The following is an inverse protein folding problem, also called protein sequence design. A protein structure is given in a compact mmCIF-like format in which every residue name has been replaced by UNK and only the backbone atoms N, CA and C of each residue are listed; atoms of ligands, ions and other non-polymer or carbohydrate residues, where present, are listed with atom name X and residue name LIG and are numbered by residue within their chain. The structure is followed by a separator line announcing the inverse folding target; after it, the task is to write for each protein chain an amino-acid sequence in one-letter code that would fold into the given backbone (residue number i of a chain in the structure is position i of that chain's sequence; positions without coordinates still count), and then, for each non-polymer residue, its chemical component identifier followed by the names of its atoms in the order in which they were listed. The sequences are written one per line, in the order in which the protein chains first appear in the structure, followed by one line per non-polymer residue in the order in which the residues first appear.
data_IF_528932461702
#
_entry.id   IF_528932461702
#
_cell.length_a   1.000
_cell.length_b   1.000
_cell.length_c   1.000
_cell.angle_alpha   90.00
_cell.angle_beta   90.00
_cell.angle_gamma   90.00
#
_symmetry.space_group_name_H-M   'P 1'
#
loop_
_entity.id
_entity.type
_entity.pdbx_description
1 polymer ?
#
# COMPACT_ATOMS: atom_id res chain seq x y z
N UNK A 1 4.82 0.35 8.47
CA UNK A 1 4.99 -0.16 6.84
C UNK A 1 5.85 1.19 6.54
N UNK A 2 5.64 2.30 7.13
CA UNK A 2 6.48 3.47 6.55
C UNK A 2 7.73 3.13 5.96
N UNK A 3 8.42 2.75 7.71
CA UNK A 3 10.09 2.51 7.40
C UNK A 3 10.29 1.63 6.79
N UNK A 4 9.78 0.84 6.56
CA UNK A 4 9.87 -0.60 5.43
C UNK A 4 9.91 0.01 3.56
N UNK A 5 8.50 0.93 3.87
CA UNK A 5 8.70 1.65 2.12
C UNK A 5 9.59 2.17 1.68
N UNK A 6 9.80 2.94 2.32
CA UNK A 6 10.92 4.03 2.73
C UNK A 6 12.33 3.57 2.45
N UNK A 7 12.63 2.35 3.19
CA UNK A 7 14.02 1.92 3.05
C UNK A 7 13.40 1.16 1.89
N UNK A 8 14.57 -0.30 2.10
CA UNK A 8 14.59 -1.35 1.04
C UNK A 8 13.93 -2.66 1.49
N UNK A 9 13.21 -2.30 2.61
CA UNK A 9 11.81 -3.45 2.97
C UNK A 9 10.73 -3.39 1.90
N UNK A 10 10.31 -4.79 2.28
CA UNK A 10 8.13 -4.85 1.74
C UNK A 10 7.74 -4.73 2.58
N UNK A 11 6.63 -5.00 1.86
CA UNK A 11 5.47 -5.23 3.04
C UNK A 11 4.83 -6.37 2.44
N UNK A 12 4.35 -7.39 3.62
CA UNK A 12 3.66 -8.63 2.92
C UNK A 12 2.56 -8.60 3.27
N UNK A 13 1.40 -9.22 2.91
CA UNK A 13 0.07 -9.50 3.30
C UNK A 13 -0.06 -11.20 3.10
N UNK A 14 -0.67 -11.76 4.16
CA UNK A 14 -0.51 -13.15 4.33
C UNK A 14 -1.90 -12.85 4.33
N UNK A 15 -2.98 -14.00 4.32
CA UNK A 15 -4.23 -14.70 4.83
C UNK A 15 -4.61 -16.03 3.22
N UNK A 16 -5.29 -16.33 3.78
CA UNK A 16 -6.43 -17.60 3.15
C UNK A 16 -7.65 -17.10 3.08
N UNK A 17 -8.08 -17.53 1.83
CA UNK A 17 -9.80 -17.24 1.63
C UNK A 17 -9.89 -15.75 1.69
N UNK A 18 -11.00 -15.90 1.94
CA UNK A 18 -10.99 -14.13 1.84
C UNK A 18 -10.13 -13.09 2.44
N UNK A 19 -9.67 -13.37 3.10
CA UNK A 19 -8.82 -12.55 4.02
C UNK A 19 -7.34 -12.73 2.82
N UNK A 20 -6.99 -13.38 2.55
CA UNK A 20 -5.89 -13.62 1.67
C UNK A 20 -6.43 -12.63 0.42
N UNK A 21 -7.85 -12.86 -0.32
CA UNK A 21 -7.96 -11.51 -1.34
C UNK A 21 -8.27 -10.49 -1.55
N UNK A 22 -8.41 -10.12 0.26
CA UNK A 22 -8.48 -8.64 0.67
C UNK A 22 -7.19 -8.18 0.95
N UNK A 23 -5.82 -8.78 1.21
CA UNK A 23 -4.58 -8.71 0.85
C UNK A 23 -4.39 -8.18 -0.66
N UNK A 24 -5.00 -9.10 -1.44
CA UNK A 24 -4.55 -8.88 -2.80
C UNK A 24 -5.10 -7.77 -3.69
N UNK A 25 -6.33 -7.53 -3.49
CA UNK A 25 -7.08 -5.95 -4.01
C UNK A 25 -6.48 -4.84 -3.07
N UNK A 26 -6.16 -4.86 -1.98
CA UNK A 26 -5.60 -3.52 -1.25
C UNK A 26 -4.18 -3.14 -2.32
N UNK A 27 -3.50 -4.48 -2.39
CA UNK A 27 -2.35 -3.98 -3.04
C UNK A 27 -2.54 -3.68 -4.30
N UNK A 28 -3.63 -3.94 -5.00
CA UNK A 28 -3.92 -3.71 -6.63
C UNK A 28 -4.05 -2.07 -6.41
N UNK A 29 -4.79 -1.85 -5.53
CA UNK A 29 -5.56 -0.44 -5.61
C UNK A 29 -4.38 0.48 -5.31
N UNK A 30 -3.02 -0.10 -4.28
CA UNK A 30 -1.83 0.80 -4.30
C UNK A 30 -1.16 1.11 -5.65
N UNK A 31 -1.40 0.37 -6.73
CA UNK A 31 -0.09 0.36 -7.92
C UNK A 31 -0.95 1.95 -8.54
N UNK A 32 -2.45 1.52 -8.85
CA UNK A 32 -3.31 2.66 -9.75
C UNK A 32 -3.38 4.16 -8.94
N UNK A 33 -3.55 3.72 -7.68
CA UNK A 33 -3.91 4.41 -7.21
C UNK A 33 -2.82 5.44 -6.45
N UNK A 34 -1.50 5.28 -6.14
CA UNK A 34 -0.58 6.19 -5.58
C UNK A 34 0.63 5.70 -6.44
N UNK A 35 0.75 4.85 -7.32
CA UNK A 35 2.13 4.72 -8.15
C UNK A 35 3.14 3.68 -7.71
N UNK A 36 2.16 2.89 -6.71
CA UNK A 36 3.44 2.25 -6.12
C UNK A 36 4.22 0.99 -6.66
N UNK A 37 5.19 0.73 -6.52
CA UNK A 37 6.04 -0.56 -7.08
C UNK A 37 5.59 -1.73 -6.64
N UNK A 38 5.16 -2.32 -7.82
CA UNK A 38 4.77 -3.94 -7.57
C UNK A 38 5.28 -4.64 -6.84
N UNK A 39 6.78 -4.21 -5.91
CA UNK A 39 7.84 -5.22 -5.70
C UNK A 39 8.00 -4.76 -3.68
N UNK A 40 7.19 -3.87 -3.59
CA UNK A 40 6.80 -3.24 -2.27
C UNK A 40 6.21 -3.56 -1.12
N UNK A 41 4.71 -4.03 -2.02
CA UNK A 41 3.55 -4.79 -1.40
C UNK A 41 3.49 -5.92 -2.22
N UNK A 42 3.68 -6.93 -1.26
CA UNK A 42 3.54 -8.32 -1.83
C UNK A 42 2.40 -9.32 -1.23
N UNK A 43 1.15 -9.51 -1.66
CA UNK A 43 0.21 -10.05 -1.59
C UNK A 43 0.34 -11.65 -1.96
N UNK A 44 0.03 -12.58 -0.36
CA UNK A 44 0.55 -13.62 -0.53
C UNK A 44 -1.25 -14.29 0.01
N UNK A 45 -1.72 -15.32 -0.86
CA UNK A 45 -2.85 -15.73 -0.61
C UNK A 45 -2.32 -17.48 -0.59
N UNK A 46 -2.72 -18.34 0.54
CA UNK A 46 -2.62 -19.42 0.96
C UNK A 46 -3.23 -20.35 -0.81
N UNK A 47 -2.76 -21.11 -1.15
CA UNK A 47 -2.65 -22.41 -2.05
C UNK A 47 -2.23 -21.39 -3.63
N UNK A 48 -2.10 -19.95 -3.56
CA UNK A 48 -1.36 -19.19 -4.70
C UNK A 48 -2.60 -18.47 -5.17
N UNK A 49 -2.50 -17.40 -6.68
CA UNK A 49 -3.12 -16.93 -7.21
C UNK A 49 -4.21 -17.53 -7.51
N UNK A 50 -4.23 -18.91 -7.52
CA UNK A 50 -5.72 -19.63 -8.65
C UNK A 50 -7.08 -19.53 -7.76
N UNK A 51 -6.33 -19.48 -6.28
CA UNK A 51 -7.43 -19.45 -5.07
C UNK A 51 -7.96 -17.65 -5.37
N UNK A 52 -7.49 -17.01 -6.25
CA UNK A 52 -8.43 -15.63 -5.89
C UNK A 52 -9.78 -16.07 -6.87
N UNK A 53 -10.04 -16.94 -7.96
CA UNK A 53 -11.04 -17.10 -8.87
C UNK A 53 -11.91 -18.47 -8.43
N UNK A 54 -10.96 -19.25 -7.24
CA UNK A 54 -12.00 -20.31 -7.57
C UNK A 54 -11.63 -21.36 -5.60
N UNK A 55 -12.04 -22.19 -4.87
CA UNK A 55 -11.82 -22.51 -3.70
C UNK A 55 -10.32 -23.17 -3.96
N UNK A 56 -9.87 -22.86 -2.08
CA UNK A 56 -8.57 -23.11 -1.85
C UNK A 56 -8.50 -24.25 -1.10
N UNK A 57 -8.54 -25.53 -1.98
CA UNK A 57 -8.02 -27.03 -1.47
C UNK A 57 -7.10 -26.78 -0.24
N UNK A 58 -7.78 -27.20 0.85
CA UNK A 58 -6.95 -27.42 2.06
C UNK A 58 -5.23 -26.52 2.22
N UNK A 59 -5.17 -25.52 1.29
CA UNK A 59 -3.65 -25.03 1.43
C UNK A 59 -3.99 -23.95 2.50
N UNK A 60 -4.43 -23.68 3.42
CA UNK A 60 -4.67 -23.00 4.73
C UNK A 60 -4.42 -23.74 5.98
N UNK A 61 -4.31 -25.06 5.57
CA UNK A 61 -4.40 -25.87 6.83
C UNK A 61 -2.64 -26.72 7.28
N UNK A 62 -1.75 -25.93 6.55
CA UNK A 62 -0.26 -26.25 7.08
C UNK A 62 0.41 -25.17 7.69
N UNK A 63 0.99 -24.99 8.74
CA UNK A 63 1.95 -24.12 8.95
C UNK A 63 2.84 -23.96 8.04
N UNK A 64 3.73 -25.16 7.97
CA UNK A 64 4.99 -25.30 7.08
C UNK A 64 4.74 -24.53 5.82
N UNK A 65 4.11 -24.32 5.04
CA UNK A 65 3.44 -23.87 4.03
C UNK A 65 3.97 -22.07 4.07
N UNK A 66 3.33 -21.81 5.26
CA UNK A 66 3.76 -20.36 5.45
C UNK A 66 4.96 -20.91 6.09
N UNK A 67 5.62 -21.32 6.63
CA UNK A 67 6.96 -20.93 7.11
C UNK A 67 7.76 -21.08 5.87
N UNK A 68 7.26 -21.64 4.53
CA UNK A 68 8.31 -22.57 3.30
C UNK A 68 8.41 -20.73 2.02
N UNK A 69 7.05 -20.28 2.25
CA UNK A 69 6.60 -19.15 1.63
C UNK A 69 7.44 -17.77 1.94
N UNK A 70 7.84 -17.26 3.50
CA UNK A 70 8.54 -17.11 4.00
C UNK A 70 9.79 -16.91 3.81
N UNK A 71 10.24 -17.88 3.35
CA UNK A 71 11.90 -18.43 3.01
C UNK A 71 12.03 -18.36 2.18
N UNK A 72 11.16 -18.45 0.93
CA UNK A 72 11.45 -17.89 -0.78
C UNK A 72 11.33 -16.95 -0.72
N UNK A 73 10.24 -15.90 -0.23
CA UNK A 73 10.54 -14.55 -0.39
C UNK A 73 11.70 -13.57 0.13
N UNK A 74 12.80 -14.80 0.71
CA UNK A 74 13.47 -14.16 1.84
C UNK A 74 13.40 -12.94 2.78
N UNK A 75 12.59 -13.24 3.54
CA UNK A 75 11.92 -12.16 4.52
C UNK A 75 12.74 -12.12 5.38
N UNK A 76 13.26 -10.81 6.33
CA UNK A 76 13.96 -10.21 6.91
C UNK A 76 13.19 -9.11 7.52
N UNK A 77 14.78 -8.44 8.91
CA UNK A 77 14.67 -7.50 9.65
C UNK A 77 13.54 -6.10 8.98
N UNK A 78 13.82 -5.60 7.46
CA UNK A 78 13.49 -4.43 7.33
C UNK A 78 12.47 -4.51 6.31
N UNK A 79 11.90 -5.94 6.59
CA UNK A 79 10.24 -6.05 5.78
C UNK A 79 9.26 -6.13 6.78
N UNK A 80 8.05 -5.95 6.76
CA UNK A 80 6.88 -6.20 7.42
C UNK A 80 6.18 -7.54 7.33
N UNK A 81 5.22 -8.19 8.16
CA UNK A 81 4.40 -9.11 7.21
C UNK A 81 3.23 -8.99 8.34
N UNK A 82 2.00 -8.93 7.78
CA UNK A 82 1.06 -8.84 8.38
C UNK A 82 -0.15 -9.79 7.97
N UNK A 83 -0.18 -10.94 9.19
CA UNK A 83 -1.32 -11.89 9.10
C UNK A 83 -2.43 -11.79 9.63
N UNK A 84 -3.77 -12.30 7.82
CA UNK A 84 -5.01 -11.90 8.38
C UNK A 84 -5.37 -12.68 8.35
N UNK A 85 -6.37 -13.28 9.50
CA UNK A 85 -7.17 -14.65 9.57
C UNK A 85 -8.38 -13.70 10.54
N UNK A 86 -9.38 -14.14 10.25
CA UNK A 86 -11.10 -13.70 11.02
C UNK A 86 -10.81 -14.13 12.25
N UNK A 87 -10.54 -16.21 11.72
CA UNK A 87 -10.53 -17.21 13.05
C UNK A 87 -9.38 -16.57 14.52
N UNK A 88 -8.30 -16.09 13.14
CA UNK A 88 -7.14 -16.11 14.03
C UNK A 88 -6.64 -17.18 14.40
N UNK A 89 -6.90 -18.08 14.07
CA UNK A 89 -6.69 -19.73 14.32
C UNK A 89 -5.93 -20.22 12.93
N UNK A 90 -5.55 -19.82 11.64
CA UNK A 90 -5.24 -20.51 10.77
C UNK A 90 -3.43 -20.66 10.21
N UNK A 91 -4.02 -22.12 10.35
CA UNK A 91 -2.57 -22.35 10.50
C UNK A 91 -1.36 -22.36 9.32
N UNK A 92 -1.68 -21.68 8.15
CA UNK A 92 -0.67 -21.24 7.00
C UNK A 92 -0.10 -19.64 7.91
N UNK A 93 -0.88 -19.11 8.42
CA UNK A 93 -0.74 -17.56 9.23
C UNK A 93 0.21 -17.24 9.99
N UNK A 94 -0.51 -18.77 11.17
CA UNK A 94 0.53 -18.88 12.00
C UNK A 94 1.68 -19.12 11.69
N UNK A 95 2.16 -19.95 10.83
CA UNK A 95 3.10 -20.11 10.13
C UNK A 95 4.33 -19.31 9.49
N UNK A 96 3.52 -18.70 9.10
CA UNK A 96 4.15 -17.57 8.55
C UNK A 96 4.61 -16.13 9.48
N UNK A 97 3.42 -16.18 9.86
CA UNK A 97 4.14 -15.09 11.40
C UNK A 97 5.50 -15.36 12.09
N UNK A 98 5.28 -16.95 12.46
CA UNK A 98 5.97 -18.17 13.14
C UNK A 98 7.62 -17.03 13.10
N UNK A 99 7.73 -17.96 11.57
CA UNK A 99 9.00 -17.63 10.30
C UNK A 99 9.06 -16.49 10.14
N UNK A 100 8.59 -15.35 10.33
CA UNK A 100 8.74 -13.74 10.20
C UNK A 100 9.36 -13.08 11.08
N UNK A 101 8.89 -13.50 12.60
CA UNK A 101 9.51 -13.28 13.86
C UNK A 101 10.67 -13.39 13.78
N UNK A 102 10.67 -15.00 13.76
CA UNK A 102 12.14 -15.69 13.60
C UNK A 102 13.32 -14.98 12.84
N UNK A 103 13.00 -14.39 11.77
CA UNK A 103 13.92 -13.27 10.89
C UNK A 103 13.84 -12.01 11.16
N UNK A 104 13.38 -11.74 12.19
CA UNK A 104 13.48 -10.37 12.60
C UNK A 104 12.36 -9.21 12.00
N UNK A 105 11.69 -9.76 11.24
CA UNK A 105 10.96 -8.76 10.45
C UNK A 105 9.42 -8.40 11.24
N UNK A 106 9.19 -7.45 11.41
CA UNK A 106 8.18 -6.90 11.77
C UNK A 106 7.14 -7.34 11.93
N UNK A 107 6.18 -8.16 12.81
CA UNK A 107 4.63 -9.06 12.32
C UNK A 107 3.56 -8.43 13.00
N UNK A 108 2.55 -8.32 12.36
CA UNK A 108 1.64 -7.66 12.51
C UNK A 108 0.07 -8.30 12.43
N UNK A 109 -0.63 -8.78 13.50
CA UNK A 109 -2.07 -9.62 13.01
C UNK A 109 -3.11 -9.03 12.89
N UNK A 110 -3.79 -8.85 11.88
CA UNK A 110 -5.35 -8.27 12.00
C UNK A 110 -6.56 -9.78 11.94
N UNK A 111 -6.78 -9.52 13.03
CA UNK A 111 -8.14 -10.42 13.73
C UNK A 111 -9.22 -9.82 14.38
N UNK A 112 -10.23 -10.87 14.21
CA UNK A 112 -11.60 -9.82 14.98
C UNK A 112 -11.80 -10.91 16.40
N UNK A 113 -10.88 -11.94 16.56
CA UNK A 113 -10.75 -12.59 18.10
C UNK A 113 -9.94 -12.32 19.15
N UNK A 114 -10.01 -11.53 20.22
CA UNK A 114 -8.96 -11.63 20.94
C UNK A 114 -8.15 -12.51 21.35
N UNK A 115 -8.53 -13.89 21.35
CA UNK A 115 -8.04 -14.90 22.03
C UNK A 115 -7.66 -15.89 21.13
N UNK A 116 -7.02 -14.90 19.87
CA UNK A 116 -6.53 -15.50 18.72
C UNK A 116 -5.29 -16.41 18.77
N UNK A 117 -4.83 -17.30 18.37
CA UNK A 117 -3.55 -17.80 18.36
C UNK A 117 -2.87 -17.16 17.79
N UNK A 118 -2.69 -16.46 16.46
CA UNK A 118 -2.00 -15.70 15.60
C UNK A 118 -1.15 -14.28 16.43
N UNK A 119 -2.22 -13.78 17.59
CA UNK A 119 -1.18 -12.86 18.24
C UNK A 119 0.16 -12.50 19.08
N UNK A 120 0.25 -14.31 19.17
CA UNK A 120 1.23 -14.91 20.61
C UNK A 120 2.56 -14.23 19.49
N UNK A 121 2.26 -14.39 17.86
CA UNK A 121 3.41 -14.36 16.79
C UNK A 121 3.36 -12.91 15.91
N UNK A 122 2.92 -12.05 16.49
CA UNK A 122 2.60 -10.73 16.46
C UNK A 122 3.13 -9.23 17.01
N UNK A 123 4.09 -8.34 16.84
CA UNK A 123 4.71 -7.53 17.53
C UNK A 123 3.53 -6.40 17.46
N UNK A 124 2.67 -6.65 16.78
CA UNK A 124 1.09 -5.59 16.79
C UNK A 124 0.15 -6.27 16.57
N UNK A 125 -0.98 -6.24 17.20
CA UNK A 125 -2.21 -6.83 17.12
C UNK A 125 -3.39 -5.73 16.89
N UNK A 126 -3.87 -6.24 15.91
CA UNK A 126 -5.58 -5.22 15.23
C UNK A 126 -6.30 -5.91 15.26
N UNK A 127 -7.45 -5.65 16.73
CA UNK A 127 -8.81 -6.80 16.63
C UNK A 127 -10.02 -6.18 17.01
N UNK A 128 -10.03 -5.65 15.75
CA UNK A 128 -11.67 -5.32 15.87
C UNK A 128 -12.67 -6.21 16.25
N UNK A 129 -13.21 -6.04 17.24
CA UNK A 129 -14.20 -7.27 17.82
C UNK A 129 -15.76 -7.16 17.23
N UNK A 130 -15.87 -7.69 15.80
CA UNK A 130 -17.49 -7.27 14.96
C UNK A 130 -18.31 -8.13 15.82
N UNK A 131 -18.10 -9.21 16.74
CA UNK A 131 -19.19 -9.62 17.21
C UNK A 131 -19.86 -11.08 16.16
N UNK A 132 -20.57 -12.19 16.53
CA UNK A 132 -21.20 -13.21 15.70
C UNK A 132 -21.47 -12.52 13.93
N UNK A 133 -21.22 -13.52 13.13
CA UNK A 133 -21.54 -13.27 11.90
C UNK A 133 -23.00 -13.78 11.77
N UNK A 134 -24.23 -12.86 10.82
CA UNK A 134 -25.71 -13.33 10.81
C UNK A 134 -25.44 -14.18 10.32
N UNK A 135 -24.80 -15.03 9.33
CA UNK A 135 -24.62 -16.65 9.16
C UNK A 135 -23.46 -17.04 9.64
N UNK A 136 -24.12 -17.85 10.41
CA UNK A 136 -23.01 -18.46 11.60
C UNK A 136 -21.51 -19.08 11.14
N UNK A 137 -20.62 -18.65 11.14
CA UNK A 137 -19.37 -18.77 10.94
C UNK A 137 -18.85 -18.26 9.55
N UNK A 138 -19.81 -17.81 8.75
CA UNK A 138 -19.38 -16.55 7.46
C UNK A 138 -18.39 -15.53 7.67
N UNK A 139 -17.55 -15.47 7.97
CA UNK A 139 -16.68 -14.15 7.97
C UNK A 139 -16.30 -13.51 7.12
N UNK A 140 -16.91 -13.90 5.97
CA UNK A 140 -16.12 -12.99 4.27
C UNK A 140 -17.69 -11.74 4.98
N UNK A 141 -18.56 -12.08 5.81
CA UNK A 141 -19.15 -10.76 6.08
C UNK A 141 -18.59 -9.59 7.04
N UNK A 142 -18.89 -9.37 8.06
CA UNK A 142 -18.51 -8.09 9.26
C UNK A 142 -17.29 -8.25 9.36
N UNK A 143 -16.53 -9.18 9.99
CA UNK A 143 -14.99 -9.68 9.88
C UNK A 143 -14.19 -9.52 8.27
N UNK A 144 -14.93 -9.83 7.49
CA UNK A 144 -14.15 -9.93 5.67
C UNK A 144 -14.34 -7.79 5.73
N UNK A 145 -15.44 -6.89 5.84
CA UNK A 145 -15.43 -5.67 5.92
C UNK A 145 -14.54 -5.24 6.81
N UNK A 146 -14.52 -5.10 8.42
CA UNK A 146 -13.45 -5.04 9.24
C UNK A 146 -12.05 -4.73 8.66
N UNK A 147 -11.37 -5.98 8.12
CA UNK A 147 -10.50 -6.39 7.86
C UNK A 147 -10.36 -5.48 6.67
N UNK A 148 -10.90 -5.77 5.33
CA UNK A 148 -10.47 -4.04 4.26
C UNK A 148 -10.70 -2.98 4.65
N UNK A 149 -11.35 -2.84 5.59
CA UNK A 149 -11.34 -0.90 6.31
C UNK A 149 -10.07 -0.67 6.65
N UNK A 150 -10.07 -1.69 7.54
CA UNK A 150 -7.84 -1.17 8.19
C UNK A 150 -7.05 -1.62 7.71
N UNK A 151 -6.97 -2.97 5.83
CA UNK A 151 -6.57 -2.85 5.33
C UNK A 151 -5.89 -0.92 4.55
N UNK A 152 -7.46 -0.64 4.15
CA UNK A 152 -7.27 0.65 3.23
C UNK A 152 -6.83 1.78 4.29
N UNK A 153 -7.36 1.68 5.82
CA UNK A 153 -6.89 2.88 6.48
C UNK A 153 -5.19 2.91 6.37
N UNK A 154 -4.10 1.64 7.16
CA UNK A 154 -3.30 0.93 7.03
C UNK A 154 -2.29 1.59 5.89
N UNK A 155 -2.63 1.16 4.01
CA UNK A 155 -2.73 1.27 3.37
C UNK A 155 -2.48 2.92 3.05
N UNK A 156 -3.26 3.67 2.95
CA UNK A 156 -3.60 4.72 2.83
C UNK A 156 -2.83 5.95 3.45
N UNK A 157 -3.17 5.66 5.10
CA UNK A 157 -2.18 6.69 6.15
C UNK A 157 -1.03 6.28 5.65
N UNK A 158 -0.05 5.10 5.24
CA UNK A 158 1.04 4.90 4.67
C UNK A 158 1.12 6.02 3.37
N UNK A 159 0.76 6.03 2.65
CA UNK A 159 0.77 6.68 1.30
C UNK A 159 0.75 7.98 1.45
N UNK A 160 0.03 8.57 2.36
CA UNK A 160 -0.28 9.71 3.03
C UNK A 160 1.27 10.47 3.33
N UNK A 161 1.70 9.47 4.70
CA UNK A 161 3.45 9.84 5.01
C UNK A 161 4.13 9.58 4.09
N UNK A 162 3.99 9.01 2.63
CA UNK A 162 5.31 8.60 2.36
C UNK A 162 5.02 9.97 0.70
N UNK A 163 4.23 11.03 1.11
CA UNK A 163 3.98 12.16 -0.25
C UNK A 163 3.25 12.10 -0.97
N UNK A 164 2.42 10.46 -1.11
CA UNK A 164 1.92 10.11 -2.61
C UNK A 164 0.47 11.02 -2.61
N UNK A 165 -0.09 11.66 -1.58
CA UNK A 165 -1.04 12.48 -1.32
C UNK A 165 -0.52 14.37 -1.23
N UNK A 166 -1.43 15.17 -1.80
CA UNK A 166 -1.06 15.89 -1.30
C UNK A 166 -2.15 16.98 -1.10
N UNK A 167 -2.38 17.38 0.09
CA UNK A 167 -3.91 17.64 0.93
C UNK A 167 -4.87 16.27 0.43
N UNK A 168 -5.87 16.15 -0.19
CA UNK A 168 -6.84 15.35 -0.93
C UNK A 168 -6.78 14.79 -2.06
N UNK A 169 -5.88 15.50 -2.92
CA UNK A 169 -5.72 14.96 -4.01
C UNK A 169 -4.60 14.04 -4.48
N UNK A 170 -4.85 13.23 -5.50
CA UNK A 170 -4.23 11.86 -5.56
C UNK A 170 -2.93 12.31 -7.13
N UNK A 171 -2.13 13.17 -6.28
CA UNK A 171 -0.91 13.57 -7.34
C UNK A 171 0.24 12.54 -7.88
N UNK A 172 0.31 11.30 -7.11
CA UNK A 172 1.27 10.30 -7.70
C UNK A 172 0.05 9.15 -8.28
N UNK A 173 -1.17 9.27 -8.46
CA UNK A 173 -2.20 8.16 -9.93
C UNK A 173 -1.34 7.97 -11.16
N UNK A 174 -1.42 6.72 -11.49
CA UNK A 174 -1.26 6.50 -12.68
C UNK A 174 -2.08 6.68 -13.93
N UNK A 175 -1.51 7.66 -14.93
CA UNK A 175 -2.41 7.99 -15.82
C UNK A 175 -2.72 7.09 -16.84
N UNK A 176 -3.01 5.40 -16.74
CA UNK A 176 -2.97 4.90 -17.48
C UNK A 176 -4.78 4.58 -18.36
N UNK A 177 -5.96 5.77 -17.96
CA UNK A 177 -6.93 5.37 -18.64
C UNK A 177 -7.17 7.10 -19.06
N UNK A 178 -7.67 7.32 -20.36
CA UNK A 178 -8.46 8.32 -20.46
C UNK A 178 -9.38 9.29 -18.97
N UNK A 179 -10.01 8.31 -18.15
CA UNK A 179 -10.33 8.95 -17.14
C UNK A 179 -9.23 8.98 -16.09
N UNK A 180 -8.43 8.31 -15.98
CA UNK A 180 -6.84 9.21 -15.04
C UNK A 180 -6.35 10.34 -15.51
N UNK A 181 -6.33 9.96 -16.59
CA UNK A 181 -5.38 11.54 -17.58
C UNK A 181 -6.73 12.51 -17.36
N UNK A 182 -7.68 12.51 -17.44
CA UNK A 182 -8.53 13.78 -17.38
C UNK A 182 -8.54 13.92 -15.72
N UNK A 183 -8.47 13.40 -14.55
CA UNK A 183 -8.38 13.28 -13.31
C UNK A 183 -7.35 14.16 -13.32
N UNK A 184 -5.85 13.34 -13.71
CA UNK A 184 -4.18 14.42 -13.77
C UNK A 184 -4.58 15.68 -14.23
N UNK A 185 -4.92 16.12 -15.10
CA UNK A 185 -5.67 17.31 -15.87
C UNK A 185 -5.95 18.21 -14.66
N UNK A 186 -7.45 17.43 -14.01
CA UNK A 186 -7.87 18.62 -12.81
C UNK A 186 -6.71 18.63 -11.78
N UNK A 187 -6.35 17.73 -11.26
CA UNK A 187 -5.49 18.23 -9.74
C UNK A 187 -4.33 18.83 -10.49
N UNK A 188 -4.09 19.16 -11.55
CA UNK A 188 -2.76 20.22 -12.23
C UNK A 188 -3.46 21.14 -11.88
N UNK A 189 -4.68 21.82 -12.64
CA UNK A 189 -5.14 23.22 -12.56
C UNK A 189 -5.73 23.14 -11.27
N UNK A 190 -5.93 22.27 -10.42
CA UNK A 190 -6.45 22.54 -9.11
C UNK A 190 -4.78 23.36 -8.39
N UNK A 191 -4.15 23.28 -8.30
CA UNK A 191 -2.86 23.01 -7.83
C UNK A 191 -2.07 24.15 -8.51
N UNK A 192 -2.15 24.62 -9.66
CA UNK A 192 -1.44 25.24 -9.93
C UNK A 192 -2.04 26.91 -10.78
N UNK A 193 -3.86 26.71 -10.98
CA UNK A 193 -4.38 28.16 -11.40
C UNK A 193 -4.19 27.88 -13.20
N UNK A 194 -4.03 26.91 -13.82
CA UNK A 194 -4.02 27.25 -15.24
C UNK A 194 -4.57 26.49 -15.96
N UNK A 195 -5.03 26.94 -16.93
CA UNK A 195 -5.82 26.86 -17.96
C UNK A 195 -5.68 24.96 -18.28
N UNK A 196 -7.00 24.64 -19.02
CA UNK A 196 -7.18 22.85 -19.48
C UNK A 196 -6.01 22.35 -20.17
N UNK A 197 -5.54 23.62 -21.38
CA UNK A 197 -4.44 23.22 -22.48
C UNK A 197 -3.35 23.11 -21.77
N UNK A 198 -2.92 24.39 -20.97
CA UNK A 198 -1.99 24.46 -20.77
C UNK A 198 -1.50 22.75 -19.23
N UNK A 199 -2.41 22.77 -18.87
CA UNK A 199 -2.25 21.86 -18.24
C UNK A 199 -1.99 20.32 -18.98
N UNK A 200 -2.57 20.27 -19.68
CA UNK A 200 -2.25 19.04 -21.08
C UNK A 200 -0.81 19.02 -21.27
N UNK A 201 -0.79 20.30 -22.28
CA UNK A 201 0.58 20.46 -22.33
C UNK A 201 1.79 20.05 -21.25
N UNK A 202 1.43 20.34 -20.10
CA UNK A 202 2.75 20.10 -19.40
C UNK A 202 2.67 18.95 -18.52
N UNK A 203 1.66 17.79 -18.71
CA UNK A 203 1.56 16.44 -18.65
C UNK A 203 1.89 15.89 -19.60
N UNK A 204 1.95 16.41 -20.85
CA UNK A 204 2.05 15.21 -22.15
C UNK A 204 3.77 15.06 -22.00
N UNK A 205 3.95 16.68 -21.97
CA UNK A 205 5.91 17.01 -21.80
C UNK A 205 6.56 15.96 -20.61
N UNK A 206 5.60 15.63 -19.87
CA UNK A 206 6.40 15.06 -18.66
C UNK A 206 6.00 13.75 -18.39
N UNK A 207 5.45 13.19 -20.03
CA UNK A 207 5.10 11.41 -19.58
C UNK A 207 4.14 11.51 -18.80
N UNK A 208 3.28 12.67 -18.24
CA UNK A 208 1.77 12.73 -17.15
C UNK A 208 2.33 12.25 -15.90
N UNK A 209 4.10 13.15 -15.41
CA UNK A 209 4.51 13.27 -13.52
C UNK A 209 3.38 14.39 -13.15
N UNK A 210 2.63 14.10 -12.82
CA UNK A 210 1.73 15.16 -12.15
C UNK A 210 1.90 15.92 -11.02
N UNK A 211 3.84 15.41 -10.42
CA UNK A 211 4.11 16.42 -9.51
C UNK A 211 5.29 17.04 -10.13
N UNK A 212 5.84 16.61 -10.93
CA UNK A 212 6.64 17.28 -11.74
C UNK A 212 6.27 18.43 -12.63
N UNK A 213 5.30 18.26 -12.90
CA UNK A 213 4.11 19.13 -14.42
C UNK A 213 4.09 20.93 -12.76
N UNK A 214 3.35 19.99 -11.74
CA UNK A 214 2.85 21.00 -10.56
C UNK A 214 4.30 21.95 -10.14
N UNK A 215 5.33 21.53 -9.89
CA UNK A 215 6.77 21.69 -9.78
C UNK A 215 6.58 23.04 -10.84
N UNK A 216 7.30 22.84 -12.17
CA UNK A 216 7.16 23.35 -12.89
C UNK A 216 6.64 24.42 -13.52
N UNK A 217 5.18 24.49 -13.23
CA UNK A 217 4.56 25.11 -13.59
C UNK A 217 4.56 26.94 -12.35
N UNK A 218 4.75 26.01 -11.41
CA UNK A 218 4.86 26.60 -9.86
C UNK A 218 6.00 27.77 -9.57
N UNK A 219 6.88 26.64 -9.87
CA UNK A 219 8.65 27.47 -10.09
C UNK A 219 9.50 27.98 -11.19
N UNK A 220 8.80 27.68 -12.14
CA UNK A 220 9.54 27.64 -13.38
C UNK A 220 10.61 27.12 -13.67
N UNK A 221 10.82 25.98 -13.48
CA UNK A 221 11.99 25.32 -13.34
C UNK A 221 11.71 23.80 -14.51
N UNK A 222 13.23 23.38 -14.81
CA UNK A 222 12.61 22.31 -16.24
C UNK A 222 12.47 21.11 -15.03
N UNK A 223 11.96 19.93 -15.70
CA UNK A 223 11.44 18.83 -15.66
C UNK A 223 12.31 18.17 -14.82
N UNK A 224 14.33 17.82 -15.30
CA UNK A 224 15.36 17.32 -14.64
C UNK A 224 15.51 17.80 -13.25
N UNK A 225 15.06 19.40 -12.89
CA UNK A 225 15.17 20.08 -11.82
C UNK A 225 14.24 19.79 -11.08
N UNK A 226 13.05 19.57 -11.61
CA UNK A 226 12.06 18.95 -11.29
C UNK A 226 12.03 17.83 -10.10
N UNK A 227 12.16 16.81 -10.91
CA UNK A 227 12.65 15.53 -10.46
C UNK A 227 13.57 15.35 -9.74
N UNK A 228 14.63 15.70 -9.66
CA UNK A 228 15.92 15.88 -8.97
C UNK A 228 15.18 16.77 -7.69
N UNK A 229 14.65 17.41 -7.52
CA UNK A 229 14.25 17.72 -5.79
C UNK A 229 13.17 16.89 -5.28
N UNK A 230 12.08 16.56 -6.18
CA UNK A 230 11.21 15.36 -6.13
C UNK A 230 12.01 14.05 -5.54
N UNK A 231 12.95 13.87 -5.65
CA UNK A 231 13.64 12.97 -5.37
C UNK A 231 14.48 13.03 -4.24
N UNK A 232 15.14 14.21 -3.88
CA UNK A 232 15.41 14.60 -2.39
C UNK A 232 14.61 14.73 -2.00
N UNK A 233 13.01 15.23 -1.87
CA UNK A 233 12.42 15.49 -0.54
C UNK A 233 11.48 14.28 -0.82
N UNK A 234 11.50 13.14 -0.96
CA UNK A 234 10.81 11.93 -1.41
C UNK A 234 9.63 12.15 -1.77
N UNK A 235 9.59 12.97 -2.66
CA UNK A 235 7.85 13.21 -3.40
C UNK A 235 7.05 14.20 -2.56
N UNK A 236 7.42 14.84 -1.49
CA UNK A 236 6.65 15.97 -0.86
C UNK A 236 6.60 16.78 -1.83
N UNK A 237 5.24 17.65 -2.31
CA UNK A 237 4.94 19.21 -3.93
C UNK A 237 5.62 20.16 -2.33
N UNK A 238 4.97 19.82 -0.96
CA UNK A 238 5.03 21.55 -0.25
C UNK A 238 6.21 21.92 0.11
N UNK A 239 7.56 20.71 0.47
CA UNK A 239 8.52 20.74 0.71
C UNK A 239 9.76 21.49 -0.22
N UNK A 240 9.01 20.77 -1.84
CA UNK A 240 9.77 20.81 -3.64
C UNK A 240 9.43 22.27 -3.73
N UNK A 241 8.39 23.08 -3.05
CA UNK A 241 8.39 24.13 -3.68
C UNK A 241 8.71 25.36 -2.56
N UNK A 242 8.61 24.63 -1.49
CA UNK A 242 9.89 25.78 -0.12
C UNK A 242 11.13 25.94 -0.55
N UNK A 243 11.64 24.48 -1.15
CA UNK A 243 13.09 25.12 -0.88
C UNK A 243 12.72 26.09 -2.58
N UNK A 244 12.52 25.71 -4.12
CA UNK A 244 12.58 26.07 -5.20
C UNK A 244 12.73 28.17 -4.52
N UNK A 245 11.41 28.08 -4.15
CA UNK A 245 10.89 29.77 -3.73
C UNK A 245 12.06 29.98 -2.94
N UNK A 246 12.61 29.72 -1.88
CA UNK A 246 14.04 30.16 -1.33
C UNK A 246 14.85 30.38 -2.34
N UNK A 247 15.62 29.59 -3.29
CA UNK A 247 16.76 29.65 -3.97
C UNK A 247 16.29 31.42 -4.86
N UNK A 248 15.47 31.28 -5.23
CA UNK A 248 14.26 32.19 -6.39
C UNK A 248 14.79 33.59 -5.49
N UNK A 249 14.49 33.53 -3.77
CA UNK A 249 14.96 34.96 -3.26
C UNK A 249 16.33 35.63 -2.81
N UNK A 250 17.24 34.08 -2.88
CA UNK A 250 18.58 34.05 -3.00
C UNK A 250 19.97 34.32 -4.35
N UNK A 251 19.02 34.91 -5.68
CA UNK A 251 19.55 35.19 -6.20
C UNK A 251 18.72 36.39 -7.03
#
# INVERSE_FOLDING_TARGET
MIRALRGKGRVFYVGAGTSGRLGVIDRAELISTFGMSPKKVIPIIAGGIKTMFGPSEMAEDKEENGVKIMRKYNVNKDDVVIGISASGRTPYVIGALKEAKRRGATTVAITVNPNAKINRYADIVICPIVGPEVIMGSTRMKAGTAQKMILTMMSTAAMIKLGKVHSNLMVNLLPISTKLRERAKRIVMMMTGVSYEEAERYLEATNYDIKASILMIRAGVSYETAKALLKEVNGNIDKALMILERKKRSD
#
